data_IF_713924653799
#
_entry.id   IF_713924653799
#
_cell.length_a   1.000
_cell.length_b   1.000
_cell.length_c   1.000
_cell.angle_alpha   90.00
_cell.angle_beta   90.00
_cell.angle_gamma   90.00
#
_symmetry.space_group_name_H-M   'P 1'
#
loop_
_entity.id
_entity.type
_entity.pdbx_description
1 polymer ?
#
# COMPACT_ATOMS: atom_id res chain seq x y z
N UNK A 1 21.32 11.48 4.51
CA UNK A 1 20.08 10.40 4.92
C UNK A 1 20.93 9.57 6.25
N UNK A 2 20.30 9.20 7.48
CA UNK A 2 20.72 8.53 8.30
C UNK A 2 19.81 7.36 8.65
N UNK A 3 18.43 7.18 7.96
CA UNK A 3 17.67 5.96 7.90
C UNK A 3 16.90 6.20 7.01
N UNK A 4 16.80 5.02 6.05
CA UNK A 4 16.38 4.62 4.87
C UNK A 4 15.11 3.36 5.32
N UNK A 5 14.13 3.89 5.13
CA UNK A 5 12.97 3.15 5.34
C UNK A 5 12.35 1.72 4.18
N UNK A 6 12.49 2.44 3.39
CA UNK A 6 11.95 1.40 2.35
C UNK A 6 12.61 2.48 0.73
N UNK A 7 12.35 1.79 -0.25
CA UNK A 7 12.93 2.03 -1.87
C UNK A 7 11.71 0.66 -2.56
N UNK A 8 11.06 1.81 -3.31
CA UNK A 8 9.96 1.10 -4.23
C UNK A 8 10.60 1.31 -5.83
N UNK A 9 10.81 0.55 -6.90
CA UNK A 9 11.25 0.87 -8.28
C UNK A 9 9.89 0.43 -8.79
N UNK A 10 10.03 1.68 -9.55
CA UNK A 10 8.88 1.94 -10.85
C UNK A 10 9.39 2.40 -12.11
N UNK A 11 8.13 2.06 -12.89
CA UNK A 11 8.66 2.03 -14.51
C UNK A 11 8.88 0.86 -14.97
N UNK A 12 9.12 -0.38 -14.37
CA UNK A 12 9.31 -1.86 -14.74
C UNK A 12 8.12 -2.17 -14.86
N UNK A 13 8.50 -3.34 -15.78
CA UNK A 13 7.58 -4.71 -16.18
C UNK A 13 7.40 -5.62 -15.12
N UNK A 14 6.06 -5.54 -14.73
CA UNK A 14 6.08 -6.93 -12.77
C UNK A 14 5.48 -7.80 -13.34
N UNK A 15 4.95 -8.30 -14.86
CA UNK A 15 4.44 -9.66 -15.33
C UNK A 15 4.87 -9.89 -16.59
N UNK A 16 4.79 -11.40 -16.30
CA UNK A 16 5.54 -12.19 -18.20
C UNK A 16 5.21 -13.40 -17.96
N UNK A 17 4.92 -13.97 -19.00
CA UNK A 17 4.98 -15.22 -18.99
C UNK A 17 6.00 -15.80 -19.55
N UNK A 18 6.23 -17.31 -18.67
CA UNK A 18 7.30 -18.31 -18.63
C UNK A 18 7.42 -18.96 -19.56
N UNK A 19 7.60 -19.83 -20.72
CA UNK A 19 8.01 -21.29 -20.98
C UNK A 19 8.38 -21.45 -21.01
N UNK A 20 7.82 -23.09 -19.91
CA UNK A 20 8.64 -24.07 -19.76
C UNK A 20 9.22 -25.14 -20.59
N UNK A 21 8.73 -24.90 -22.04
CA UNK A 21 9.86 -25.59 -22.83
C UNK A 21 11.08 -25.20 -23.75
N UNK A 22 10.88 -23.65 -23.83
CA UNK A 22 12.16 -23.50 -24.49
C UNK A 22 13.17 -21.80 -23.58
N UNK A 23 12.33 -21.78 -22.20
CA UNK A 23 12.74 -21.36 -21.33
C UNK A 23 12.57 -19.77 -21.04
N UNK A 24 11.83 -19.21 -22.52
CA UNK A 24 11.97 -17.74 -22.73
C UNK A 24 10.52 -16.86 -21.93
N UNK A 25 10.54 -15.55 -21.52
CA UNK A 25 10.26 -14.77 -21.23
C UNK A 25 9.06 -13.90 -22.33
N UNK A 26 7.91 -13.72 -22.40
CA UNK A 26 7.36 -13.06 -23.13
C UNK A 26 6.41 -12.40 -22.43
N UNK A 27 5.09 -11.76 -23.42
CA UNK A 27 4.19 -10.74 -22.74
C UNK A 27 4.01 -10.23 -21.04
N UNK A 28 5.69 -9.27 -21.33
CA UNK A 28 6.00 -8.74 -20.38
C UNK A 28 5.30 -7.07 -20.49
N UNK A 29 4.53 -6.79 -19.54
CA UNK A 29 3.69 -5.83 -19.00
C UNK A 29 3.48 -5.63 -17.90
N UNK A 30 2.36 -4.40 -17.85
CA UNK A 30 2.32 -4.41 -16.81
C UNK A 30 3.38 -2.81 -15.53
N UNK A 31 3.55 -1.74 -16.04
CA UNK A 31 4.38 -1.33 -15.40
C UNK A 31 3.88 -0.71 -13.85
N UNK A 32 4.50 -1.82 -12.62
CA UNK A 32 3.91 -1.08 -11.47
C UNK A 32 4.95 -1.14 -10.97
N UNK A 33 4.96 -0.36 -9.40
CA UNK A 33 5.88 -0.05 -8.29
C UNK A 33 6.56 -1.70 -7.90
N UNK A 34 7.30 -1.58 -7.67
CA UNK A 34 8.12 -2.94 -6.96
C UNK A 34 8.82 -2.69 -5.85
N UNK A 35 8.54 -2.65 -4.41
CA UNK A 35 9.17 -2.12 -3.40
C UNK A 35 10.12 -3.29 -3.47
N UNK A 36 11.33 -2.99 -2.73
CA UNK A 36 12.50 -3.50 -2.33
C UNK A 36 12.38 -4.11 -1.18
N UNK A 37 13.09 -5.67 -1.15
CA UNK A 37 13.27 -6.09 0.33
C UNK A 37 14.11 -5.42 1.47
N UNK A 38 14.27 -4.74 2.17
CA UNK A 38 15.50 -4.39 2.81
C UNK A 38 16.09 -5.49 3.76
N UNK A 39 17.78 -5.04 3.49
CA UNK A 39 18.04 -5.87 3.83
C UNK A 39 19.69 -5.46 4.56
N UNK A 40 19.74 -4.39 5.15
CA UNK A 40 20.66 -3.99 6.29
C UNK A 40 20.23 -2.62 6.38
N UNK A 41 20.63 -1.47 6.60
CA UNK A 41 20.61 -0.15 7.48
C UNK A 41 20.14 0.85 6.24
N UNK A 42 20.74 0.64 5.09
CA UNK A 42 21.07 1.42 3.85
C UNK A 42 21.33 0.50 2.66
N UNK A 43 20.69 -0.84 2.69
CA UNK A 43 20.76 -2.09 1.54
C UNK A 43 19.37 -2.24 1.58
N UNK A 44 19.26 -2.40 -0.40
CA UNK A 44 18.09 -3.53 -0.63
C UNK A 44 18.24 -3.84 -1.52
N UNK A 45 17.25 -5.21 -1.68
CA UNK A 45 17.51 -6.10 -2.88
C UNK A 45 16.14 -6.15 -3.26
N UNK A 46 15.45 -6.70 -4.15
CA UNK A 46 14.63 -7.05 -5.37
C UNK A 46 15.20 -7.89 -6.77
N UNK A 47 13.92 -8.93 -7.09
CA UNK A 47 14.36 -9.10 -8.45
C UNK A 47 13.45 -8.47 -9.40
N UNK A 48 13.56 -8.19 -10.58
CA UNK A 48 13.18 -7.60 -11.79
C UNK A 48 13.34 -8.22 -12.76
N UNK A 49 12.35 -8.16 -13.72
CA UNK A 49 12.23 -9.08 -15.01
C UNK A 49 13.48 -8.18 -15.97
N UNK A 50 13.82 -8.96 -16.88
CA UNK A 50 14.53 -8.80 -17.95
C UNK A 50 13.81 -7.28 -18.70
N UNK A 51 14.43 -6.00 -18.98
CA UNK A 51 14.16 -4.68 -19.66
C UNK A 51 15.36 -4.23 -20.58
N UNK A 52 15.28 -3.93 -22.24
CA UNK A 52 15.75 -3.24 -22.79
C UNK A 52 16.27 -1.77 -23.01
N UNK A 53 15.61 -0.85 -21.55
CA UNK A 53 15.72 -0.19 -21.67
C UNK A 53 14.89 0.40 -20.17
N UNK A 54 16.39 1.12 -19.56
CA UNK A 54 16.30 1.88 -18.49
C UNK A 54 16.53 3.27 -18.37
N UNK A 55 16.94 4.22 -19.54
CA UNK A 55 16.71 5.12 -19.20
C UNK A 55 15.33 5.93 -19.35
N UNK A 56 15.06 6.99 -18.81
CA UNK A 56 14.17 7.95 -18.09
C UNK A 56 12.66 6.99 -18.64
N UNK A 57 13.35 5.55 -17.72
CA UNK A 57 12.06 4.96 -17.72
C UNK A 57 12.23 4.24 -16.45
N UNK A 58 13.16 3.80 -15.50
CA UNK A 58 13.39 3.01 -14.31
C UNK A 58 13.11 4.49 -13.56
N UNK A 59 12.43 4.28 -12.25
CA UNK A 59 12.72 5.03 -11.18
C UNK A 59 12.76 4.17 -9.60
N UNK A 60 13.72 5.14 -8.91
CA UNK A 60 13.75 4.84 -7.55
C UNK A 60 13.23 5.58 -6.75
N UNK A 61 11.76 5.59 -5.75
CA UNK A 61 10.87 6.08 -4.84
C UNK A 61 12.10 5.77 -3.58
N UNK A 62 12.84 6.67 -2.61
CA UNK A 62 13.59 6.28 -1.52
C UNK A 62 12.81 6.54 -0.32
N UNK A 63 12.11 6.12 0.91
CA UNK A 63 12.09 6.89 1.61
C UNK A 63 12.88 7.19 2.85
N UNK A 64 13.31 8.10 3.19
CA UNK A 64 14.43 7.99 4.39
C UNK A 64 14.64 9.53 5.32
N UNK A 65 14.62 9.14 6.51
CA UNK A 65 14.62 10.51 7.47
C UNK A 65 13.34 11.25 7.48
N UNK A 66 12.16 10.41 7.21
CA UNK A 66 10.97 11.43 6.99
C UNK A 66 10.93 11.83 5.34
N UNK A 67 11.55 11.98 4.89
CA UNK A 67 11.45 12.65 3.52
C UNK A 67 11.21 11.55 2.40
N UNK A 68 10.67 12.06 0.71
CA UNK A 68 10.80 11.03 -0.16
C UNK A 68 11.98 11.48 -1.16
N UNK A 69 12.44 10.69 -1.61
CA UNK A 69 13.55 10.88 -2.83
C UNK A 69 13.33 10.22 -4.19
N UNK A 70 13.56 10.91 -5.32
CA UNK A 70 13.07 10.29 -6.80
C UNK A 70 14.74 9.89 -7.30
N UNK A 71 14.81 8.90 -7.66
CA UNK A 71 16.18 8.98 -9.00
C UNK A 71 15.30 8.50 -9.93
N UNK A 72 15.69 8.71 -10.90
CA UNK A 72 15.47 8.31 -12.34
C UNK A 72 16.50 7.69 -13.00
N UNK A 73 16.93 6.48 -13.93
CA UNK A 73 18.08 6.65 -14.74
C UNK A 73 18.27 7.30 -15.45
N UNK A 74 19.47 8.67 -15.35
CA UNK A 74 19.68 9.13 -16.64
C UNK A 74 19.75 8.88 -17.60
N UNK A 75 20.26 10.01 -18.88
CA UNK A 75 20.99 9.37 -20.34
C UNK A 75 22.11 9.70 -19.52
N UNK A 76 23.00 8.56 -20.45
CA UNK A 76 24.45 8.13 -20.08
C UNK A 76 24.85 7.38 -18.47
N UNK A 77 24.00 6.69 -18.48
CA UNK A 77 23.55 5.78 -17.46
C UNK A 77 24.48 4.40 -18.12
N UNK A 78 25.68 3.71 -16.93
CA UNK A 78 26.28 2.63 -17.33
C UNK A 78 25.12 1.40 -17.74
N UNK A 79 24.19 1.50 -16.68
CA UNK A 79 23.50 0.44 -16.79
C UNK A 79 21.82 0.93 -17.65
N UNK A 80 22.04 0.29 -19.05
CA UNK A 80 20.98 1.10 -19.65
C UNK A 80 19.73 -0.21 -19.97
N UNK A 81 20.12 -0.92 -19.27
CA UNK A 81 19.23 -2.32 -19.68
C UNK A 81 19.48 -3.27 -18.40
N UNK A 82 18.35 -4.31 -17.95
CA UNK A 82 17.95 -5.17 -17.17
C UNK A 82 18.52 -7.08 -18.42
N UNK A 83 19.51 -7.42 -17.85
CA UNK A 83 19.78 -8.79 -18.76
C UNK A 83 19.41 -10.00 -17.45
N UNK A 84 19.03 -10.92 -18.11
CA UNK A 84 18.97 -11.95 -17.65
C UNK A 84 19.77 -12.64 -16.80
N UNK A 85 19.28 -12.80 -15.53
CA UNK A 85 20.75 -13.81 -15.14
C UNK A 85 21.84 -12.98 -14.35
N UNK A 86 21.91 -11.71 -14.53
CA UNK A 86 22.48 -10.69 -14.11
C UNK A 86 22.30 -9.84 -12.89
N UNK A 87 23.27 -9.71 -11.99
CA UNK A 87 23.12 -8.85 -10.94
C UNK A 87 23.35 -7.32 -10.88
N UNK A 88 22.15 -6.34 -10.82
CA UNK A 88 22.98 -4.51 -10.78
C UNK A 88 23.19 -3.61 -9.58
N UNK A 89 23.98 -3.42 -9.48
CA UNK A 89 24.27 -2.23 -7.94
C UNK A 89 23.70 -1.43 -8.43
N UNK A 90 22.86 -0.31 -7.66
CA UNK A 90 22.92 0.99 -7.76
C UNK A 90 22.83 1.61 -6.33
N UNK A 91 24.18 3.02 -6.49
CA UNK A 91 24.71 3.28 -5.41
C UNK A 91 23.91 4.37 -5.34
N UNK A 92 23.14 4.97 -4.63
CA UNK A 92 22.15 6.23 -4.48
C UNK A 92 22.64 7.22 -3.40
N UNK A 93 22.97 8.66 -3.98
CA UNK A 93 23.39 9.48 -2.74
C UNK A 93 22.21 10.04 -2.61
N UNK A 94 21.89 10.01 -1.43
CA UNK A 94 20.29 10.71 -0.53
C UNK A 94 20.89 12.21 0.12
N UNK A 95 20.67 12.96 -0.17
CA UNK A 95 21.37 14.73 0.37
C UNK A 95 20.15 15.55 0.16
N UNK A 96 20.60 16.81 1.07
CA UNK A 96 19.76 17.43 0.86
C UNK A 96 19.86 18.47 -0.02
N UNK A 97 18.77 18.96 -1.02
CA UNK A 97 18.85 19.92 -2.32
C UNK A 97 20.05 20.74 -2.16
N UNK A 98 21.11 20.81 -3.13
CA UNK A 98 21.88 21.61 -3.75
C UNK A 98 21.18 21.40 -5.59
N UNK A 99 21.04 22.68 -5.96
CA UNK A 99 20.99 23.03 -7.13
C UNK A 99 22.25 22.82 -7.99
N UNK A 100 22.42 21.69 -8.81
CA UNK A 100 23.46 21.60 -9.96
C UNK A 100 24.69 20.42 -9.32
N UNK A 101 24.69 19.37 -10.61
CA UNK A 101 25.67 18.46 -11.12
C UNK A 101 25.30 17.22 -10.19
N UNK A 102 25.20 16.14 -11.11
CA UNK A 102 25.30 14.96 -10.74
C UNK A 102 26.66 14.50 -11.06
N UNK A 103 27.44 13.99 -9.58
CA UNK A 103 28.24 13.71 -9.40
C UNK A 103 28.20 12.03 -9.41
N UNK A 104 29.25 11.66 -10.89
CA UNK A 104 29.77 10.02 -10.83
C UNK A 104 30.28 9.21 -9.76
N UNK A 105 29.91 8.25 -9.42
CA UNK A 105 31.15 7.49 -8.18
C UNK A 105 30.73 5.94 -8.96
N UNK A 106 31.93 5.35 -8.81
CA UNK A 106 32.13 4.16 -9.36
C UNK A 106 31.95 2.56 -8.55
N UNK A 107 31.15 1.63 -9.40
CA UNK A 107 30.66 0.73 -8.41
C UNK A 107 31.73 -0.82 -9.43
N UNK A 108 31.53 -1.74 -8.55
CA UNK A 108 32.30 -3.05 -9.04
C UNK A 108 31.20 -4.26 -8.79
N UNK A 109 31.40 -5.46 -9.49
CA UNK A 109 31.14 -6.26 -10.32
C UNK A 109 31.28 -7.44 -9.28
N UNK A 110 29.82 -8.20 -9.21
CA UNK A 110 30.91 -9.76 -8.66
C UNK A 110 29.07 -11.00 -9.31
N UNK A 111 29.88 -12.10 -9.58
CA UNK A 111 29.07 -12.90 -10.52
C UNK A 111 27.94 -13.73 -9.89
N UNK A 112 26.55 -13.32 -10.38
CA UNK A 112 26.01 -14.38 -11.14
C UNK A 112 25.71 -13.71 -12.57
N UNK A 113 27.18 -13.17 -13.06
CA UNK A 113 27.28 -12.57 -14.25
C UNK A 113 26.88 -10.95 -13.93
N UNK A 114 27.78 -10.42 -13.62
CA UNK A 114 27.93 -8.62 -13.55
C UNK A 114 27.22 -7.90 -14.45
N UNK A 115 26.42 -7.39 -13.81
CA UNK A 115 25.69 -6.68 -14.50
C UNK A 115 25.86 -4.97 -15.12
N UNK A 116 26.58 -4.50 -13.82
CA UNK A 116 26.92 -3.51 -13.83
C UNK A 116 26.46 -2.46 -12.48
N UNK A 117 26.78 -1.50 -12.48
CA UNK A 117 26.42 -0.19 -10.87
C UNK A 117 26.51 1.01 -11.40
N UNK A 118 25.20 1.79 -10.72
CA UNK A 118 25.16 2.77 -11.10
C UNK A 118 25.43 3.61 -9.99
N UNK A 119 25.83 5.10 -9.66
CA UNK A 119 25.60 5.94 -9.05
C UNK A 119 24.99 6.98 -9.22
N UNK A 120 23.50 7.46 -8.70
CA UNK A 120 22.73 8.71 -8.51
C UNK A 120 22.27 9.45 -7.17
N UNK A 121 22.09 10.96 -7.75
CA UNK A 121 21.44 11.30 -6.13
C UNK A 121 20.19 11.65 -6.34
N UNK A 122 19.22 11.10 -5.98
CA UNK A 122 17.75 11.08 -5.64
C UNK A 122 17.18 12.36 -4.71
N UNK A 123 16.60 12.90 -5.73
CA UNK A 123 15.77 14.37 -5.23
C UNK A 123 14.82 14.18 -4.60
N UNK A 124 14.49 15.18 -3.66
CA UNK A 124 13.35 15.02 -2.75
C UNK A 124 11.73 15.80 -3.22
N UNK A 125 10.71 14.95 -3.38
CA UNK A 125 9.55 14.99 -3.83
C UNK A 125 8.46 14.48 -2.82
N UNK A 126 7.46 15.52 -2.62
CA UNK A 126 6.74 15.91 -1.92
C UNK A 126 5.53 15.09 -2.23
N UNK A 127 4.62 14.15 -1.48
CA UNK A 127 3.51 13.34 -1.53
C UNK A 127 2.80 13.50 -0.28
N UNK A 128 1.94 14.34 -0.90
CA UNK A 128 0.43 14.13 -0.34
C UNK A 128 -0.15 13.40 -1.26
N UNK A 129 -1.25 12.39 -1.31
CA UNK A 129 -1.92 12.00 -2.09
C UNK A 129 -3.40 12.64 -2.16
N UNK A 130 -3.68 14.02 -2.71
CA UNK A 130 -4.72 14.86 -2.55
C UNK A 130 -5.92 14.03 -2.42
N UNK A 131 -6.50 14.73 -1.11
CA UNK A 131 -7.35 14.56 -0.96
C UNK A 131 -8.47 15.03 -1.74
N UNK A 132 -9.53 14.40 -2.38
CA UNK A 132 -10.16 14.58 -3.27
C UNK A 132 -11.59 16.16 -3.01
N UNK A 133 -11.51 17.13 -3.71
CA UNK A 133 -12.24 17.86 -3.45
C UNK A 133 -13.20 17.99 -2.69
N UNK A 134 -14.29 17.13 -3.08
CA UNK A 134 -15.70 16.67 -2.66
C UNK A 134 -15.45 16.05 -1.49
N UNK A 135 -14.71 15.98 -0.30
CA UNK A 135 -14.78 15.27 0.49
C UNK A 135 -15.03 15.77 2.07
N UNK A 136 -14.99 16.38 2.67
CA UNK A 136 -15.17 17.24 4.15
C UNK A 136 -14.23 16.64 4.79
N UNK A 137 -13.42 17.42 5.38
CA UNK A 137 -11.74 16.64 5.61
C UNK A 137 -12.05 17.49 7.22
N UNK A 138 -11.50 15.89 8.17
CA UNK A 138 -11.85 16.31 9.65
C UNK A 138 -10.57 15.95 10.54
N UNK A 139 -9.66 16.84 10.14
CA UNK A 139 -8.37 16.76 11.12
C UNK A 139 -8.35 15.63 12.65
N UNK A 140 -7.82 14.39 12.34
CA UNK A 140 -7.70 13.78 14.02
C UNK A 140 -6.45 14.14 14.65
N UNK A 141 -6.22 13.93 15.68
CA UNK A 141 -5.50 14.92 16.87
C UNK A 141 -5.50 13.43 17.70
N UNK A 142 -4.44 13.07 19.07
CA UNK A 142 -4.50 12.06 19.80
C UNK A 142 -5.93 12.16 20.74
N UNK A 143 -6.67 13.15 21.30
CA UNK A 143 -7.70 13.55 21.91
C UNK A 143 -9.09 13.32 21.32
N UNK A 144 -8.97 13.18 19.91
CA UNK A 144 -10.20 12.88 19.08
C UNK A 144 -11.06 12.05 19.53
N UNK A 145 -12.36 11.87 20.04
CA UNK A 145 -13.13 10.41 19.85
C UNK A 145 -13.66 10.55 18.82
N UNK A 146 -13.03 9.18 18.26
CA UNK A 146 -13.49 8.67 16.77
C UNK A 146 -15.08 8.18 16.66
N UNK A 147 -15.46 7.71 18.27
CA UNK A 147 -17.55 7.17 17.98
C UNK A 147 -17.98 8.56 18.08
N UNK A 148 -17.41 9.59 18.34
CA UNK A 148 -18.38 11.63 17.66
C UNK A 148 -17.62 11.69 16.80
N UNK A 149 -16.49 11.77 16.34
CA UNK A 149 -16.21 12.31 15.51
C UNK A 149 -17.16 12.72 13.84
N UNK A 150 -17.89 11.70 13.57
CA UNK A 150 -18.62 11.18 12.76
C UNK A 150 -19.98 11.81 12.75
N UNK A 151 -20.50 12.11 14.11
CA UNK A 151 -21.84 12.55 14.35
C UNK A 151 -22.36 13.76 14.04
N UNK A 152 -23.58 13.57 13.41
CA UNK A 152 -24.26 14.66 12.37
C UNK A 152 -23.47 14.57 11.02
N UNK A 153 -22.44 13.81 10.40
CA UNK A 153 -21.45 14.08 9.21
C UNK A 153 -22.54 13.16 7.80
N UNK A 154 -22.59 13.43 6.96
CA UNK A 154 -22.65 12.80 5.79
C UNK A 154 -22.45 13.30 4.44
N UNK A 155 -22.58 12.83 3.52
CA UNK A 155 -21.42 12.26 2.27
C UNK A 155 -20.61 11.83 2.30
N UNK A 156 -19.26 12.86 1.52
CA UNK A 156 -18.08 12.37 1.71
C UNK A 156 -17.36 12.36 2.94
N UNK A 157 -16.46 11.91 3.49
CA UNK A 157 -15.93 12.31 4.67
C UNK A 157 -14.34 11.72 4.41
N UNK A 158 -13.75 12.32 4.66
CA UNK A 158 -12.09 12.04 4.86
C UNK A 158 -11.83 12.57 6.20
N UNK A 159 -11.31 10.99 7.41
CA UNK A 159 -10.88 11.90 8.33
C UNK A 159 -8.90 12.01 8.08
N UNK A 160 -8.48 13.04 8.72
CA UNK A 160 -7.12 13.08 8.40
C UNK A 160 -6.25 13.08 9.55
N UNK A 161 -5.37 12.22 9.41
CA UNK A 161 -4.59 11.48 10.80
C UNK A 161 -2.93 12.18 10.64
N UNK A 162 -2.88 13.14 11.69
CA UNK A 162 -1.34 14.14 11.57
C UNK A 162 -0.24 12.57 11.53
N UNK A 163 0.77 13.45 12.37
CA UNK A 163 1.79 12.52 12.39
C UNK A 163 1.53 12.50 14.49
N UNK A 164 1.91 11.59 14.62
CA UNK A 164 2.14 10.92 15.74
C UNK A 164 3.35 10.35 16.27
N UNK A 165 4.24 10.51 16.81
CA UNK A 165 5.01 9.77 17.39
C UNK A 165 5.24 8.49 18.32
N UNK A 166 3.92 8.48 19.10
CA UNK A 166 2.98 7.69 20.35
C UNK A 166 2.29 6.77 19.16
N UNK A 167 1.80 7.32 18.02
CA UNK A 167 0.48 7.22 17.28
C UNK A 167 -0.85 6.92 18.13
N UNK A 168 -1.82 6.62 17.23
CA UNK A 168 -3.15 6.44 18.17
C UNK A 168 -4.04 5.27 18.67
N UNK A 169 -4.66 5.36 19.59
CA UNK A 169 -5.13 4.25 20.37
C UNK A 169 -6.68 4.66 20.41
N UNK A 170 -7.48 4.30 19.76
CA UNK A 170 -9.18 4.12 19.71
C UNK A 170 -9.91 2.36 20.16
N UNK A 171 -9.58 2.71 21.64
CA UNK A 171 -10.81 1.70 22.54
C UNK A 171 -12.08 1.13 21.84
N UNK A 172 -12.56 2.22 21.66
CA UNK A 172 -14.25 2.21 20.92
C UNK A 172 -14.31 1.93 19.42
N UNK A 173 -15.11 1.54 19.01
CA UNK A 173 -15.74 1.57 17.74
C UNK A 173 -15.95 3.12 17.32
N UNK A 174 -15.55 2.41 15.98
CA UNK A 174 -16.10 3.95 15.14
C UNK A 174 -17.51 3.43 14.39
N UNK A 175 -17.90 4.66 14.39
CA UNK A 175 -19.68 3.68 14.22
C UNK A 175 -19.93 5.27 13.14
N UNK A 176 -20.32 4.35 11.80
CA UNK A 176 -20.36 5.58 10.51
C UNK A 176 -21.91 5.72 10.55
N UNK A 177 -22.18 7.26 10.18
CA UNK A 177 -23.60 7.06 10.70
C UNK A 177 -24.17 6.77 9.13
N UNK A 178 -25.41 6.49 8.97
CA UNK A 178 -26.03 6.10 7.37
C UNK A 178 -25.92 6.84 6.44
N UNK A 179 -25.92 8.46 6.93
CA UNK A 179 -25.58 9.69 5.54
C UNK A 179 -24.53 9.29 5.26
N UNK A 180 -23.53 9.14 5.98
CA UNK A 180 -22.02 9.12 5.44
C UNK A 180 -22.03 7.81 4.27
N UNK A 181 -22.23 7.97 2.90
CA UNK A 181 -21.66 7.75 1.70
C UNK A 181 -20.39 6.85 1.36
N UNK A 182 -19.25 7.87 1.91
CA UNK A 182 -17.95 7.67 1.43
C UNK A 182 -16.88 7.75 2.70
N UNK A 183 -16.42 7.11 2.89
CA UNK A 183 -15.50 7.22 4.06
C UNK A 183 -14.09 7.02 3.42
N UNK A 184 -12.84 8.06 3.75
CA UNK A 184 -11.16 8.00 3.99
C UNK A 184 -10.83 8.21 4.73
N UNK A 185 -10.20 7.05 5.59
CA UNK A 185 -8.94 7.30 6.27
C UNK A 185 -7.59 7.48 6.08
N UNK A 186 -7.53 8.78 6.54
CA UNK A 186 -5.59 8.94 5.74
C UNK A 186 -5.04 9.81 6.55
N UNK A 187 -3.85 8.96 6.68
CA UNK A 187 -2.63 9.01 6.76
C UNK A 187 -1.87 10.59 6.28
N UNK A 188 -1.66 11.83 7.24
CA UNK A 188 -1.27 13.06 6.71
C UNK A 188 0.45 13.11 6.42
N UNK A 189 1.01 12.00 5.95
CA UNK A 189 2.43 12.07 6.33
C UNK A 189 3.13 11.15 5.59
N UNK A 190 4.62 11.54 5.51
CA UNK A 190 5.73 10.69 4.79
C UNK A 190 5.61 9.37 5.51
N UNK A 191 5.37 9.15 6.26
CA UNK A 191 5.21 7.84 6.95
C UNK A 191 4.07 7.44 7.62
N UNK A 192 3.50 6.18 7.29
CA UNK A 192 2.75 5.15 7.74
C UNK A 192 2.49 5.77 9.48
N UNK A 193 0.92 6.10 9.55
CA UNK A 193 0.30 6.73 10.59
C UNK A 193 0.32 5.47 11.46
N UNK A 194 0.57 5.02 12.97
CA UNK A 194 0.54 4.13 13.62
C UNK A 194 -1.04 4.50 14.54
N UNK A 195 -1.60 3.26 14.38
CA UNK A 195 -3.25 3.35 15.03
C UNK A 195 -3.68 1.73 15.56
N UNK A 196 -3.76 2.09 17.07
CA UNK A 196 -4.31 0.81 17.66
C UNK A 196 -6.23 1.20 17.19
N UNK A 197 -6.76 0.35 16.52
CA UNK A 197 -8.27 0.62 15.86
C UNK A 197 -8.96 -0.16 16.18
N UNK A 198 -9.88 -0.65 17.03
CA UNK A 198 -10.46 -1.48 17.44
C UNK A 198 -11.44 -2.10 16.60
N UNK A 199 -12.31 -1.31 15.35
CA UNK A 199 -13.55 -1.48 14.56
C UNK A 199 -13.94 -0.52 13.96
N UNK A 200 -14.37 -0.64 12.80
CA UNK A 200 -15.04 0.05 12.57
C UNK A 200 -16.49 -0.24 11.70
N UNK A 201 -17.67 -0.07 12.68
CA UNK A 201 -19.00 -0.72 11.93
C UNK A 201 -20.02 0.64 11.46
N UNK A 202 -20.47 -0.01 9.99
CA UNK A 202 -21.21 1.09 9.27
C UNK A 202 -22.11 0.23 8.56
N UNK A 203 -23.33 1.27 8.28
CA UNK A 203 -24.63 0.95 7.70
C UNK A 203 -24.73 0.96 6.48
N UNK A 204 -24.09 1.84 5.49
CA UNK A 204 -24.59 2.01 4.52
C UNK A 204 -23.50 3.01 3.62
N UNK A 205 -22.39 2.17 3.01
CA UNK A 205 -21.09 2.85 2.39
C UNK A 205 -21.16 2.34 1.33
N UNK A 206 -20.81 3.63 0.30
CA UNK A 206 -20.49 3.25 -0.95
C UNK A 206 -19.33 3.16 -1.34
N UNK A 207 -18.61 3.73 -0.19
CA UNK A 207 -16.88 3.64 -0.82
C UNK A 207 -16.12 3.69 0.98
N UNK A 208 -15.12 2.85 0.95
CA UNK A 208 -14.22 2.49 2.25
C UNK A 208 -12.61 2.78 1.82
N UNK A 209 -12.07 3.69 2.00
CA UNK A 209 -10.33 3.73 1.76
C UNK A 209 -9.57 4.03 3.22
N UNK A 210 -8.75 3.40 3.02
CA UNK A 210 -7.91 3.94 4.20
C UNK A 210 -6.34 3.74 3.05
N UNK A 211 -5.56 5.07 3.39
CA UNK A 211 -4.21 5.32 3.06
C UNK A 211 -3.09 5.37 3.68
N UNK A 212 -2.00 5.20 3.89
CA UNK A 212 -0.89 5.97 4.19
C UNK A 212 -1.27 5.35 6.16
N UNK A 213 -1.48 4.26 6.49
CA UNK A 213 -2.08 3.70 7.69
C UNK A 213 -1.21 2.41 8.05
N UNK A 214 -0.78 2.36 9.48
CA UNK A 214 -0.31 0.84 10.00
C UNK A 214 -1.37 0.85 10.87
N UNK A 215 -1.54 -0.09 11.03
CA UNK A 215 -3.01 -0.45 11.53
C UNK A 215 -3.08 -1.70 12.52
N UNK A 216 -3.12 -1.37 13.69
CA UNK A 216 -2.62 -2.98 14.52
C UNK A 216 -4.18 -3.11 15.22
N UNK A 217 -4.72 -4.53 15.37
CA UNK A 217 -5.83 -4.36 16.24
C UNK A 217 -5.69 -5.12 17.16
N UNK A 218 -6.54 -6.21 17.63
CA UNK A 218 -6.49 -7.11 19.32
C UNK A 218 -6.99 -8.44 18.91
N UNK A 219 -6.52 -9.01 17.73
CA UNK A 219 -6.64 -10.47 17.25
C UNK A 219 -8.17 -11.07 17.56
N UNK A 220 -9.01 -10.48 18.10
CA UNK A 220 -10.35 -10.96 18.10
C UNK A 220 -11.39 -10.72 17.58
N UNK A 221 -11.56 -8.81 16.88
CA UNK A 221 -12.31 -8.54 15.90
C UNK A 221 -12.09 -7.94 14.86
N UNK A 222 -13.11 -7.95 13.88
CA UNK A 222 -13.04 -7.96 12.29
C UNK A 222 -12.63 -5.76 12.58
N UNK A 223 -11.47 -5.42 12.03
CA UNK A 223 -11.84 -4.04 11.61
C UNK A 223 -12.56 -3.26 11.25
N UNK A 224 -13.31 -3.68 9.83
CA UNK A 224 -14.55 -3.03 8.97
C UNK A 224 -15.90 -4.63 9.32
N UNK A 225 -16.19 -3.97 9.88
CA UNK A 225 -18.12 -4.83 9.65
C UNK A 225 -19.25 -4.07 9.77
N UNK A 226 -19.88 -4.88 8.48
CA UNK A 226 -21.52 -3.84 8.68
C UNK A 226 -22.76 -3.80 9.99
N UNK A 227 -22.93 -3.27 10.57
CA UNK A 227 -24.26 -3.85 11.49
C UNK A 227 -25.15 -4.64 10.80
N UNK A 228 -25.21 -5.52 11.83
CA UNK A 228 -26.22 -6.87 11.70
C UNK A 228 -27.32 -6.89 10.84
N UNK A 229 -27.89 -5.14 10.44
CA UNK A 229 -29.12 -5.43 9.96
C UNK A 229 -28.65 -4.96 8.60
N UNK A 230 -27.72 -4.39 8.29
CA UNK A 230 -27.66 -3.07 7.23
C UNK A 230 -26.62 -4.40 6.12
N UNK A 231 -27.65 -3.80 5.22
CA UNK A 231 -26.89 -3.98 3.53
C UNK A 231 -25.85 -3.02 3.31
N UNK A 232 -24.72 -3.65 2.71
CA UNK A 232 -23.88 -3.06 1.82
C UNK A 232 -24.48 -2.37 0.64
N UNK A 233 -24.41 -1.42 0.07
CA UNK A 233 -24.56 -0.46 -1.23
C UNK A 233 -24.00 -1.58 -2.08
N UNK A 234 -25.13 -1.55 -3.15
CA UNK A 234 -24.56 -2.70 -3.79
C UNK A 234 -23.38 -2.95 -5.35
N UNK A 235 -23.11 -1.65 -4.87
CA UNK A 235 -21.48 -1.08 -5.64
C UNK A 235 -20.39 -0.69 -4.67
N UNK A 236 -20.61 -0.99 -3.55
CA UNK A 236 -19.70 -0.34 -2.37
C UNK A 236 -18.04 -0.92 -3.33
N UNK A 237 -17.32 -0.06 -2.95
CA UNK A 237 -15.72 -0.16 -2.74
C UNK A 237 -15.10 -0.47 -2.31
N UNK A 238 -13.97 -1.27 -1.53
CA UNK A 238 -13.02 -1.22 -1.03
C UNK A 238 -11.71 -0.43 -1.43
N UNK A 239 -10.98 0.24 -0.61
CA UNK A 239 -9.71 0.48 -1.14
C UNK A 239 -8.74 0.70 -0.68
N UNK A 240 -7.66 -0.05 -0.23
CA UNK A 240 -6.41 0.06 0.49
C UNK A 240 -5.34 0.56 -0.17
N UNK A 241 -4.57 1.70 0.46
CA UNK A 241 -3.25 1.85 -0.32
C UNK A 241 -1.95 2.33 0.93
N UNK A 242 -1.07 1.62 0.90
CA UNK A 242 0.27 1.81 1.37
C UNK A 242 -0.25 1.65 3.03
N UNK A 243 -0.86 0.51 3.12
CA UNK A 243 -1.22 0.13 4.63
C UNK A 243 -0.72 -1.18 5.21
N UNK A 244 -0.71 -0.64 6.48
CA UNK A 244 -0.19 -1.84 7.12
C UNK A 244 -1.16 -2.58 8.23
N UNK A 245 -1.48 -4.54 7.65
CA UNK A 245 -2.79 -4.54 8.95
C UNK A 245 -2.01 -5.88 9.64
N UNK A 246 -1.89 -5.92 10.96
CA UNK A 246 -1.52 -6.91 11.60
C UNK A 246 -2.41 -6.96 13.03
N UNK A 247 -2.58 -8.08 13.40
CA UNK A 247 -2.95 -8.21 14.88
C UNK A 247 -4.75 -8.76 15.61
N UNK A 248 -5.35 -8.66 13.82
CA UNK A 248 -6.78 -8.86 14.04
C UNK A 248 -7.21 -9.91 13.47
N UNK A 249 -8.59 -10.16 14.03
CA UNK A 249 -9.22 -11.83 13.69
C UNK A 249 -9.22 -11.49 11.85
N UNK A 250 -9.90 -10.70 11.28
CA UNK A 250 -9.99 -10.38 9.99
C UNK A 250 -9.77 -8.73 9.31
N UNK A 251 -9.79 -8.31 8.41
CA UNK A 251 -9.78 -6.74 8.19
C UNK A 251 -11.15 -6.67 7.66
N UNK A 252 -12.23 -7.79 6.73
CA UNK A 252 -13.36 -7.23 6.55
C UNK A 252 -14.09 -8.47 6.97
N UNK A 253 -14.67 -8.44 7.45
CA UNK A 253 -15.94 -9.31 7.88
C UNK A 253 -17.13 -9.12 7.97
N UNK A 254 -17.96 -9.87 7.09
CA UNK A 254 -19.64 -8.98 6.07
C UNK A 254 -20.05 -10.53 5.92
N UNK A 255 -19.83 -11.25 7.17
CA UNK A 255 -20.10 -12.91 6.49
C UNK A 255 -22.10 -12.86 7.44
N UNK A 256 -22.15 -11.86 8.66
CA UNK A 256 -23.43 -12.15 9.24
C UNK A 256 -24.89 -11.00 8.35
N UNK A 257 -24.84 -11.88 7.56
CA UNK A 257 -26.21 -11.80 7.03
C UNK A 257 -26.80 -12.90 6.48
N UNK A 258 -28.11 -13.89 7.44
CA UNK A 258 -28.50 -14.70 7.37
C UNK A 258 -29.64 -14.41 6.38
N UNK A 259 -30.30 -13.43 5.70
CA UNK A 259 -31.39 -12.84 5.88
C UNK A 259 -31.39 -12.95 4.00
N UNK A 260 -30.03 -13.99 3.03
CA UNK A 260 -30.28 -13.89 1.66
C UNK A 260 -29.82 -12.58 0.89
N UNK A 261 -29.76 -11.45 1.27
CA UNK A 261 -29.21 -10.48 1.03
C UNK A 261 -27.84 -10.45 0.18
N UNK A 262 -27.04 -11.10 -0.44
CA UNK A 262 -25.40 -11.14 -0.96
C UNK A 262 -25.29 -9.66 -1.35
N UNK A 263 -24.46 -9.06 -0.35
CA UNK A 263 -23.17 -7.92 -0.26
C UNK A 263 -22.36 -8.43 -1.03
N UNK A 264 -22.79 -8.07 -2.65
CA UNK A 264 -21.47 -7.82 -3.35
C UNK A 264 -21.40 -6.63 -3.88
N UNK A 265 -19.90 -6.49 -3.08
CA UNK A 265 -18.77 -5.49 -3.56
C UNK A 265 -18.82 -4.98 -4.62
N UNK A 266 -18.58 -3.90 -5.50
CA UNK A 266 -18.28 -3.89 -6.80
C UNK A 266 -16.36 -4.28 -7.04
N UNK A 267 -15.63 -3.68 -6.32
CA UNK A 267 -14.23 -3.69 -6.19
C UNK A 267 -13.62 -3.66 -5.06
N UNK A 268 -12.62 -4.44 -4.47
CA UNK A 268 -11.67 -5.02 -4.01
C UNK A 268 -10.11 -3.91 -4.40
N UNK A 269 -9.75 -3.27 -4.05
CA UNK A 269 -8.57 -2.61 -3.86
C UNK A 269 -7.54 -2.79 -3.28
N UNK A 270 -6.34 -3.02 -3.52
CA UNK A 270 -5.44 -3.56 -2.53
C UNK A 270 -4.36 -3.10 -3.38
N UNK A 271 -3.34 -1.92 -2.68
CA UNK A 271 -2.06 -1.65 -3.20
C UNK A 271 -1.09 -1.25 -2.52
N UNK A 272 -0.02 -1.94 -2.51
CA UNK A 272 1.16 -1.78 -1.56
C UNK A 272 0.82 -1.80 -0.23
N UNK A 273 0.21 -3.27 0.40
CA UNK A 273 -0.09 -3.51 1.57
C UNK A 273 0.48 -4.61 2.26
N UNK A 274 0.70 -4.59 3.51
CA UNK A 274 0.68 -5.44 4.40
C UNK A 274 0.36 -6.04 4.90
N UNK A 275 -0.23 -7.57 5.04
CA UNK A 275 -1.63 -8.40 5.80
C UNK A 275 -0.25 -9.42 6.69
N UNK A 276 -1.04 -9.08 8.21
CA UNK A 276 -0.16 -9.75 8.91
C UNK A 276 -0.48 -10.38 10.59
N UNK A 277 -0.39 -11.73 10.30
CA UNK A 277 -1.11 -12.04 11.78
C UNK A 277 -2.37 -12.25 11.94
N UNK A 278 -3.06 -12.80 11.52
CA UNK A 278 -4.76 -12.70 11.06
C UNK A 278 -5.19 -14.04 10.41
N UNK A 279 -6.07 -14.14 11.01
CA UNK A 279 -7.17 -15.26 10.54
C UNK A 279 -7.42 -15.62 8.60
N UNK A 280 -8.01 -14.27 8.30
CA UNK A 280 -8.46 -13.87 7.01
C UNK A 280 -8.14 -12.62 6.69
N UNK A 281 -8.10 -12.03 5.50
CA UNK A 281 -7.97 -10.69 4.81
C UNK A 281 -10.07 -10.75 4.60
N UNK A 282 -10.05 -11.24 3.87
CA UNK A 282 -11.41 -10.98 3.51
C UNK A 282 -12.14 -11.89 4.05
N UNK A 283 -13.75 -11.96 4.83
CA UNK A 283 -14.83 -13.09 4.80
C UNK A 283 -16.05 -12.56 4.51
N UNK A 284 -16.31 -12.63 3.77
CA UNK A 284 -17.53 -12.27 2.91
C UNK A 284 -18.19 -13.24 1.57
N UNK A 285 -19.41 -12.63 0.90
CA UNK A 285 -20.10 -13.20 0.06
C UNK A 285 -19.62 -12.71 -1.25
N UNK A 286 -18.50 -12.24 -2.00
CA UNK A 286 -18.40 -12.02 -3.35
C UNK A 286 -18.37 -10.51 -3.57
N UNK A 287 -17.21 -10.16 -4.29
CA UNK A 287 -17.00 -8.88 -5.37
C UNK A 287 -17.01 -9.73 -6.77
N UNK A 288 -17.46 -8.27 -7.76
CA UNK A 288 -17.03 -8.31 -8.59
C UNK A 288 -15.89 -8.30 -9.62
N UNK A 289 -15.26 -7.59 -8.65
CA UNK A 289 -13.47 -7.54 -9.28
C UNK A 289 -12.67 -7.55 -7.72
N UNK A 290 -11.83 -8.22 -7.75
CA UNK A 290 -10.71 -8.62 -6.71
C UNK A 290 -8.85 -8.04 -7.54
N UNK A 291 -8.42 -6.68 -6.99
CA UNK A 291 -6.76 -6.53 -7.41
C UNK A 291 -6.33 -6.38 -6.36
N UNK A 292 -5.39 -7.28 -6.17
CA UNK A 292 -4.20 -6.92 -4.97
C UNK A 292 -3.02 -6.86 -5.97
N UNK A 293 -2.21 -5.53 -5.68
CA UNK A 293 -1.09 -5.71 -6.45
C UNK A 293 0.02 -5.09 -5.12
N UNK A 294 1.16 -5.27 -5.44
CA UNK A 294 2.55 -5.12 -4.85
C UNK A 294 2.27 -4.88 -3.08
N UNK A 295 1.71 -6.10 -2.73
CA UNK A 295 1.12 -6.47 -1.76
C UNK A 295 1.90 -7.87 -1.00
N UNK A 296 1.86 -7.70 0.58
CA UNK A 296 2.66 -9.03 1.16
C UNK A 296 1.45 -9.37 2.06
N UNK A 297 1.02 -10.91 2.40
CA UNK A 297 0.33 -11.39 3.16
C UNK A 297 1.39 -12.11 4.42
N UNK A 298 1.01 -12.49 5.21
CA UNK A 298 2.21 -12.76 6.18
C UNK A 298 1.62 -13.77 7.38
N UNK A 299 1.68 -15.01 7.73
CA UNK A 299 1.06 -15.47 9.32
C UNK A 299 0.05 -15.75 8.84
N UNK A 300 -1.01 -15.87 7.51
CA UNK A 300 -2.29 -16.16 7.49
C UNK A 300 -2.87 -17.23 8.80
N UNK A 301 -3.79 -17.68 9.48
CA UNK A 301 -3.94 -19.03 9.95
C UNK A 301 -4.84 -19.61 9.20
N UNK A 302 -5.56 -19.02 8.64
CA UNK A 302 -7.00 -19.74 7.58
C UNK A 302 -6.52 -19.21 6.32
N UNK A 303 -7.33 -18.32 5.83
CA UNK A 303 -7.59 -18.35 4.81
C UNK A 303 -7.08 -16.62 4.02
N UNK A 304 -6.98 -16.31 3.00
CA UNK A 304 -6.52 -15.07 2.45
C UNK A 304 -7.90 -14.39 2.41
N UNK A 305 -8.93 -15.18 1.94
CA UNK A 305 -10.12 -14.79 1.22
C UNK A 305 -11.40 -15.92 1.53
N UNK A 306 -12.23 -15.78 2.34
CA UNK A 306 -13.19 -16.60 2.42
C UNK A 306 -14.48 -15.92 1.84
N UNK A 307 -14.93 -16.65 0.95
CA UNK A 307 -16.20 -16.87 0.14
C UNK A 307 -17.00 -17.59 0.36
N UNK A 308 -18.13 -16.83 1.05
CA UNK A 308 -19.39 -17.86 1.41
C UNK A 308 -19.98 -18.43 -0.22
N UNK A 309 -20.58 -19.40 0.17
CA UNK A 309 -20.98 -20.25 -0.87
C UNK A 309 -22.57 -19.52 -0.68
N UNK A 310 -23.09 -18.88 -1.76
CA UNK A 310 -24.46 -18.52 -2.09
C UNK A 310 -25.52 -19.60 -2.53
N UNK A 311 -25.91 -20.15 -1.34
CA UNK A 311 -27.54 -21.15 -1.29
C UNK A 311 -28.27 -20.65 -1.78
#
# INVERSE_FOLDING_TARGET
VSNVTSITVGGMNTTATFSLIDGKLTNMDTQKSISLQKTGDKSFIGIMLPAEELINKMSLTIMADGGKYQYTVPEGSKIDKFVAGYEYTFNINVGKETSGEIGGGSGSNTPWGDGGSEDGDGDKVSENEAIPADYAQKAINAETNLSTILSGASGKVALVFAANAEGYTFSDAMVVPEAVTELLLIGDTEKQVKMNLKQIQYTSLQKIALNNLDITGDNSTALLTNNETAQLATDAVVDFKKCNFSNMKTVCDWSTGDNGAQNLLSAVVIDDCLFANMQNVFNYYGSKAITITNSTLYKMTERVIYVKDAN
#
